data_IF_250778429150
#
_entry.id   IF_250778429150
#
_cell.length_a   1.000
_cell.length_b   1.000
_cell.length_c   1.000
_cell.angle_alpha   90.00
_cell.angle_beta   90.00
_cell.angle_gamma   90.00
#
_symmetry.space_group_name_H-M   'P 1'
#
loop_
_entity.id
_entity.type
_entity.pdbx_description
1 polymer ?
#
# COMPACT_ATOMS: atom_id res chain seq x y z
N UNK A 1 -21.15 3.90 -3.98
CA UNK A 1 -20.12 5.17 -3.63
C UNK A 1 -20.72 5.80 -2.99
N UNK A 2 -19.83 6.61 -1.46
CA UNK A 2 -20.10 7.83 -1.27
C UNK A 2 -18.91 8.60 -1.17
N UNK A 3 -19.13 9.93 -0.60
CA UNK A 3 -18.65 11.42 -0.71
C UNK A 3 -18.31 11.45 1.17
N UNK A 4 -16.53 11.91 0.83
CA UNK A 4 -16.00 12.45 2.35
C UNK A 4 -15.25 13.77 1.71
N UNK A 5 -15.84 14.70 2.02
CA UNK A 5 -15.02 16.02 1.75
C UNK A 5 -15.21 16.33 -0.08
N UNK A 6 -13.54 15.78 -0.30
CA UNK A 6 -13.08 16.21 -1.95
C UNK A 6 -12.87 14.39 -2.36
N UNK A 7 -13.34 13.37 -1.51
CA UNK A 7 -12.95 12.48 -1.66
C UNK A 7 -14.25 11.09 -2.12
N UNK A 8 -14.27 10.54 -3.25
CA UNK A 8 -15.43 9.92 -3.50
C UNK A 8 -14.91 8.39 -3.61
N UNK A 9 -15.58 7.47 -2.82
CA UNK A 9 -14.81 6.51 -1.74
C UNK A 9 -16.38 5.07 -2.38
N UNK A 10 -15.34 4.01 -2.94
CA UNK A 10 -16.02 2.45 -3.06
C UNK A 10 -16.80 1.92 -1.58
N UNK A 11 -17.87 1.25 -1.81
CA UNK A 11 -18.75 0.90 -0.61
C UNK A 11 -17.66 -0.48 -0.15
N UNK A 12 -16.91 -0.49 -0.96
CA UNK A 12 -16.20 -2.09 -0.58
C UNK A 12 -15.21 -2.13 0.45
N UNK A 13 -14.94 -0.64 0.70
CA UNK A 13 -13.64 -0.32 1.46
C UNK A 13 -14.51 -0.61 3.23
N UNK A 14 -16.18 -0.54 2.92
CA UNK A 14 -16.81 -0.51 3.90
C UNK A 14 -17.62 -2.07 3.95
N UNK A 15 -17.60 -2.37 3.12
CA UNK A 15 -18.69 -3.68 3.09
C UNK A 15 -17.49 -5.06 2.56
N UNK A 16 -16.19 -5.06 2.10
CA UNK A 16 -15.38 -5.84 2.30
C UNK A 16 -14.61 -6.13 3.39
N UNK A 17 -14.14 -6.93 3.69
CA UNK A 17 -13.41 -7.44 4.49
C UNK A 17 -12.09 -8.48 4.51
N UNK A 18 -10.81 -7.79 4.65
CA UNK A 18 -9.20 -7.85 4.49
C UNK A 18 -8.42 -8.04 5.89
N UNK A 19 -7.46 -8.74 5.36
CA UNK A 19 -6.52 -9.03 7.06
C UNK A 19 -5.58 -9.67 5.89
N UNK A 20 -4.12 -9.16 5.92
CA UNK A 20 -2.59 -9.81 5.20
C UNK A 20 -2.45 -11.03 5.60
N UNK A 21 -2.51 -11.99 4.65
CA UNK A 21 -2.21 -13.45 5.33
C UNK A 21 -0.71 -13.85 4.91
N UNK A 22 0.06 -12.89 5.03
CA UNK A 22 1.57 -12.95 4.67
C UNK A 22 1.90 -14.39 4.67
N UNK A 23 1.94 -15.33 5.61
CA UNK A 23 2.42 -16.50 5.80
C UNK A 23 1.97 -17.27 4.43
N UNK A 24 0.64 -17.30 3.93
CA UNK A 24 0.04 -17.71 3.13
C UNK A 24 0.26 -17.39 1.40
N UNK A 25 0.43 -16.45 1.43
CA UNK A 25 0.44 -15.49 0.31
C UNK A 25 1.85 -15.28 -0.11
N UNK A 26 3.00 -15.51 0.96
CA UNK A 26 4.56 -15.05 0.94
C UNK A 26 4.84 -13.92 0.77
N UNK A 27 3.96 -12.98 0.64
CA UNK A 27 4.29 -11.52 0.15
C UNK A 27 3.80 -10.96 -1.26
N UNK A 28 3.20 -11.96 -2.15
CA UNK A 28 3.11 -12.03 -3.65
C UNK A 28 2.78 -10.84 -4.17
N UNK A 29 2.34 -9.70 -3.38
CA UNK A 29 2.13 -8.46 -3.79
C UNK A 29 2.77 -7.15 -3.87
N UNK A 30 4.56 -8.09 -3.38
CA UNK A 30 5.65 -7.13 -3.88
C UNK A 30 6.77 -7.88 -4.60
N UNK A 31 6.30 -8.58 -5.47
CA UNK A 31 6.82 -9.53 -6.24
C UNK A 31 5.64 -10.05 -8.09
N UNK A 32 4.93 -9.89 -7.76
CA UNK A 32 3.66 -9.72 -8.97
C UNK A 32 3.38 -8.59 -9.01
N UNK A 33 3.45 -8.38 -10.71
CA UNK A 33 2.60 -7.28 -10.92
C UNK A 33 4.09 -6.54 -12.25
N UNK A 34 3.31 -5.80 -13.06
CA UNK A 34 4.01 -5.50 -14.53
C UNK A 34 4.84 -3.58 -14.12
N UNK A 35 4.19 -3.35 -13.01
CA UNK A 35 4.55 -2.07 -12.30
C UNK A 35 5.03 -1.90 -11.03
N UNK A 36 5.66 -0.62 -10.89
CA UNK A 36 6.15 -0.71 -9.54
C UNK A 36 4.80 -0.08 -8.36
N UNK A 37 5.13 -0.18 -7.33
CA UNK A 37 4.49 0.81 -6.30
C UNK A 37 4.19 2.58 -6.72
N UNK A 38 3.10 2.55 -7.11
CA UNK A 38 2.99 4.31 -7.09
C UNK A 38 3.24 5.13 -5.90
N UNK A 39 4.22 6.36 -6.31
CA UNK A 39 4.68 7.06 -5.85
C UNK A 39 3.93 8.45 -5.64
N UNK A 40 3.85 9.39 -4.31
CA UNK A 40 4.03 10.20 -4.20
C UNK A 40 5.20 11.45 -4.86
N UNK A 41 4.78 12.11 -5.53
CA UNK A 41 6.05 13.61 -5.85
C UNK A 41 6.39 13.84 -4.77
N UNK A 42 6.31 13.72 -2.95
CA UNK A 42 6.89 13.93 -2.02
C UNK A 42 7.80 12.70 -1.52
N UNK A 43 7.23 11.99 -1.61
CA UNK A 43 8.24 10.42 -1.05
C UNK A 43 8.86 10.31 -2.33
N UNK A 44 9.32 10.50 -3.95
CA UNK A 44 10.61 10.76 -4.30
C UNK A 44 11.64 10.80 -3.71
N UNK A 45 11.26 12.20 -3.25
CA UNK A 45 12.40 13.04 -2.28
C UNK A 45 12.99 12.61 -1.07
N UNK A 46 11.54 11.93 -0.43
CA UNK A 46 12.01 11.04 0.83
C UNK A 46 12.87 9.78 0.77
N UNK A 47 12.40 9.02 -0.57
CA UNK A 47 13.29 8.13 -1.19
C UNK A 47 15.06 8.47 -1.11
N UNK A 48 15.28 9.63 -2.25
CA UNK A 48 16.67 9.77 -2.27
C UNK A 48 17.23 10.07 -1.07
N UNK A 49 16.85 10.83 -0.05
CA UNK A 49 17.30 11.62 1.16
C UNK A 49 17.54 9.95 2.09
N UNK A 50 16.46 9.14 1.90
CA UNK A 50 16.73 8.02 3.11
C UNK A 50 17.38 6.90 1.92
N UNK A 51 18.02 6.91 1.04
CA UNK A 51 18.67 5.74 0.25
C UNK A 51 19.99 5.65 0.99
N UNK A 52 20.42 5.92 2.23
CA UNK A 52 21.89 5.38 2.49
C UNK A 52 21.57 5.16 3.71
N UNK A 53 20.35 4.72 4.31
CA UNK A 53 20.13 4.11 5.65
C UNK A 53 19.33 2.97 5.27
N UNK A 54 18.60 3.15 4.14
CA UNK A 54 17.41 2.16 3.42
C UNK A 54 18.38 0.99 2.67
N UNK A 55 19.61 1.23 2.00
CA UNK A 55 20.88 0.30 1.27
C UNK A 55 20.98 -1.02 1.87
N UNK A 56 21.32 -0.65 3.19
CA UNK A 56 21.49 -1.76 3.88
C UNK A 56 20.44 -2.90 4.33
N UNK A 57 19.39 -2.47 4.03
CA UNK A 57 17.87 -3.17 4.68
C UNK A 57 17.53 -3.99 3.07
N UNK A 58 18.55 -3.67 1.56
CA UNK A 58 18.03 -4.22 0.25
C UNK A 58 18.76 -5.18 0.05
N UNK A 59 18.83 -6.41 -0.79
CA UNK A 59 19.44 -7.00 -1.74
C UNK A 59 20.40 -6.51 -2.28
N UNK A 60 21.08 -7.58 -2.65
CA UNK A 60 22.18 -7.15 -3.89
C UNK A 60 21.64 -6.68 -4.98
N UNK A 61 20.50 -7.32 -5.50
CA UNK A 61 19.85 -7.09 -7.16
C UNK A 61 18.85 -5.83 -6.63
N UNK A 62 18.36 -5.35 -5.80
CA UNK A 62 17.54 -4.39 -5.26
C UNK A 62 17.95 -2.90 -5.59
N UNK A 63 19.87 -3.00 -4.99
CA UNK A 63 20.48 -2.44 -5.19
C UNK A 63 21.11 -1.65 -6.11
N UNK A 64 21.65 -2.62 -7.00
CA UNK A 64 21.73 -2.28 -8.63
C UNK A 64 20.58 -2.12 -9.43
N UNK A 65 19.17 -2.58 -9.37
CA UNK A 65 18.43 -1.67 -9.79
C UNK A 65 17.83 -0.46 -9.50
N UNK A 66 18.06 -0.26 -8.24
CA UNK A 66 18.29 1.29 -7.81
C UNK A 66 19.51 2.26 -8.69
N UNK A 67 20.74 1.58 -8.27
CA UNK A 67 22.05 2.25 -8.70
C UNK A 67 20.81 2.73 -10.13
N UNK A 68 20.64 1.82 -11.31
CA UNK A 68 21.04 1.28 -12.84
C UNK A 68 19.53 2.50 -13.06
N UNK A 69 18.59 2.75 -12.33
CA UNK A 69 17.34 3.63 -12.76
C UNK A 69 16.84 4.27 -11.82
N UNK A 70 17.20 4.78 -11.12
CA UNK A 70 17.14 5.37 -9.82
C UNK A 70 16.26 5.25 -8.27
N UNK A 71 16.05 5.94 -7.51
CA UNK A 71 15.24 5.80 -6.35
C UNK A 71 13.90 5.28 -6.74
N UNK A 72 13.02 5.96 -7.65
CA UNK A 72 11.81 5.66 -8.36
C UNK A 72 12.43 6.10 -10.09
N UNK A 73 11.19 5.69 -10.61
CA UNK A 73 11.05 5.80 -12.05
C UNK A 73 9.90 6.53 -12.64
N UNK A 74 9.88 6.54 -13.78
CA UNK A 74 8.43 7.41 -14.28
C UNK A 74 7.88 6.17 -15.20
N UNK A 75 6.75 5.44 -14.89
CA UNK A 75 6.21 4.18 -15.22
C UNK A 75 5.41 5.00 -17.13
N UNK A 76 4.95 3.72 -17.16
CA UNK A 76 4.34 4.22 -18.96
C UNK A 76 3.50 4.68 -18.91
N UNK A 77 2.83 5.48 -17.60
CA UNK A 77 1.28 5.86 -17.64
C UNK A 77 2.03 7.51 -17.32
N UNK A 78 3.06 7.54 -17.19
CA UNK A 78 3.66 9.04 -16.56
C UNK A 78 3.66 9.24 -15.29
N UNK A 79 3.10 8.50 -14.49
CA UNK A 79 3.63 8.48 -13.32
C UNK A 79 4.58 7.96 -12.53
N UNK A 80 4.90 8.45 -10.99
CA UNK A 80 6.24 8.05 -10.65
C UNK A 80 5.66 6.33 -9.93
N UNK A 81 6.29 5.52 -9.65
CA UNK A 81 6.84 4.19 -9.14
C UNK A 81 7.96 3.65 -9.21
N UNK A 82 8.12 2.96 -7.90
CA UNK A 82 9.60 2.49 -7.73
C UNK A 82 10.44 1.64 -8.64
N UNK A 83 10.94 1.50 -8.92
CA UNK A 83 12.20 0.62 -10.03
C UNK A 83 11.83 -0.78 -9.37
N UNK A 84 12.07 -1.58 -10.37
CA UNK A 84 11.66 -3.06 -10.71
C UNK A 84 13.51 -3.58 -11.16
N UNK A 85 13.40 -5.18 -9.95
CA UNK A 85 14.60 -5.71 -10.86
C UNK A 85 14.04 -6.78 -11.80
N UNK A 86 14.69 -6.76 -13.24
CA UNK A 86 14.46 -7.17 -14.36
C UNK A 86 12.61 -7.42 -14.27
N UNK A 87 11.98 -6.49 -14.68
CA UNK A 87 10.21 -5.83 -14.71
C UNK A 87 9.21 -7.35 -13.53
N UNK A 88 10.00 -7.58 -12.40
CA UNK A 88 9.35 -8.54 -11.94
C UNK A 88 9.39 -7.85 -10.43
N UNK A 89 10.11 -8.19 -10.10
CA UNK A 89 10.38 -7.75 -8.00
C UNK A 89 9.93 -6.39 -7.73
N UNK A 90 9.65 -5.86 -7.05
CA UNK A 90 9.88 -4.26 -6.45
C UNK A 90 12.00 -4.22 -6.12
N UNK A 91 12.46 -3.35 -6.83
CA UNK A 91 14.07 -3.34 -6.15
C UNK A 91 13.74 -2.69 -4.36
N UNK A 92 12.73 -2.39 -3.97
CA UNK A 92 12.85 -2.20 -2.64
C UNK A 92 12.34 -3.67 -1.58
N UNK A 93 11.94 -5.10 -2.55
CA UNK A 93 11.57 -6.32 -1.82
C UNK A 93 13.00 -6.88 -1.50
N UNK A 94 12.91 -8.02 -0.39
CA UNK A 94 13.82 -8.48 -0.02
C UNK A 94 13.05 -10.05 0.93
N UNK A 95 13.78 -11.10 0.81
CA UNK A 95 13.21 -12.02 0.99
C UNK A 95 13.88 -12.76 2.59
N UNK A 96 13.23 -13.34 3.24
CA UNK A 96 13.68 -13.76 4.39
C UNK A 96 14.26 -14.96 4.65
N UNK A 97 14.50 -16.07 5.32
CA UNK A 97 15.06 -16.87 5.12
C UNK A 97 14.22 -17.87 5.06
N UNK A 98 12.97 -17.82 5.05
CA UNK A 98 11.87 -18.80 4.68
C UNK A 98 11.26 -17.99 2.98
N UNK A 99 11.96 -17.09 2.21
CA UNK A 99 11.66 -16.81 0.90
C UNK A 99 10.25 -15.84 1.41
N UNK A 100 9.85 -15.78 2.29
CA UNK A 100 8.86 -14.47 2.08
C UNK A 100 9.13 -13.06 1.79
N UNK A 101 8.28 -12.53 0.90
CA UNK A 101 9.13 -11.66 -0.03
C UNK A 101 8.48 -10.19 1.84
N UNK A 102 9.23 -9.34 1.74
CA UNK A 102 9.33 -8.36 2.54
C UNK A 102 9.90 -6.87 1.96
N UNK A 103 9.49 -5.58 2.55
CA UNK A 103 9.79 -4.78 1.94
C UNK A 103 10.89 -3.84 2.93
N UNK A 104 11.72 -4.07 2.21
CA UNK A 104 13.35 -2.97 2.82
C UNK A 104 13.54 -2.51 3.60
N UNK A 105 12.26 -0.92 3.02
CA UNK A 105 11.41 -0.01 3.62
C UNK A 105 11.33 -0.12 4.71
N UNK A 106 10.20 -1.16 5.17
CA UNK A 106 9.65 -1.16 6.26
C UNK A 106 10.28 -1.64 6.69
N UNK A 107 11.39 -2.59 6.63
CA UNK A 107 12.08 -3.28 7.32
C UNK A 107 13.35 -2.00 8.07
N UNK A 108 13.77 -1.42 7.48
CA UNK A 108 14.59 -0.05 7.83
C UNK A 108 13.97 0.59 8.41
N UNK A 109 12.98 1.04 8.98
CA UNK A 109 11.50 1.37 9.79
C UNK A 109 11.65 0.91 10.84
N UNK A 110 10.73 -0.44 10.68
CA UNK A 110 10.89 -1.32 12.00
C UNK A 110 12.21 -1.21 12.66
N UNK A 111 13.18 -1.59 12.30
CA UNK A 111 14.33 -1.16 13.38
C UNK A 111 15.08 -0.15 13.35
N UNK A 112 14.29 0.88 12.92
CA UNK A 112 14.26 2.65 13.81
C UNK A 112 15.62 3.53 13.15
N UNK A 113 15.67 2.59 11.61
CA UNK A 113 16.98 3.12 10.88
C UNK A 113 16.41 4.52 10.53
N UNK A 114 14.95 4.74 10.10
CA UNK A 114 14.88 5.64 9.30
C UNK A 114 12.95 5.78 9.99
N UNK A 115 12.37 7.10 10.22
CA UNK A 115 11.07 7.48 10.59
C UNK A 115 9.92 7.36 9.83
N UNK A 116 10.19 6.92 8.73
CA UNK A 116 9.18 6.85 7.44
C UNK A 116 8.95 5.17 7.04
N UNK A 117 8.12 4.82 7.09
CA UNK A 117 7.82 3.45 7.02
C UNK A 117 7.98 2.64 5.19
N UNK A 118 6.72 3.23 4.66
CA UNK A 118 6.72 2.73 3.57
C UNK A 118 6.23 3.46 2.59
N UNK A 119 6.22 3.57 0.90
CA UNK A 119 5.12 4.48 0.52
C UNK A 119 3.69 4.33 0.52
N UNK A 120 3.01 5.28 0.59
CA UNK A 120 1.52 5.19 1.13
C UNK A 120 0.98 4.42 0.13
N UNK A 121 1.10 4.40 -0.94
CA UNK A 121 0.28 3.15 -1.75
C UNK A 121 0.61 1.99 -1.54
N UNK A 122 1.79 1.27 -1.02
CA UNK A 122 2.27 -0.70 -0.47
C UNK A 122 0.79 -0.01 0.89
N UNK A 123 1.38 1.06 1.64
CA UNK A 123 0.63 0.82 3.26
C UNK A 123 -0.78 1.14 3.15
N UNK A 124 -1.75 1.70 1.95
CA UNK A 124 -2.90 1.24 2.05
C UNK A 124 -3.92 0.23 0.94
N UNK A 125 -2.57 -0.60 0.35
CA UNK A 125 -2.96 -1.47 -0.04
C UNK A 125 -4.02 -2.53 1.18
N UNK A 126 -5.53 -3.10 0.29
CA UNK A 126 -5.82 -3.13 -0.97
C UNK A 126 -6.79 -1.89 -1.33
N UNK A 127 -6.35 -0.73 -0.33
CA UNK A 127 -6.88 0.39 -1.06
C UNK A 127 -6.23 0.92 -2.10
N UNK A 128 -6.74 1.72 -3.24
CA UNK A 128 -6.16 2.53 -4.47
C UNK A 128 -6.53 4.12 -4.29
N UNK A 129 -5.50 4.81 -4.72
CA UNK A 129 -5.93 6.15 -4.48
C UNK A 129 -5.67 6.89 -6.31
N UNK A 130 -6.71 7.27 -6.88
CA UNK A 130 -6.27 8.37 -7.58
C UNK A 130 -6.75 9.65 -7.79
N UNK A 131 -6.22 10.43 -8.04
CA UNK A 131 -6.12 11.77 -7.72
C UNK A 131 -6.86 12.68 -9.25
N UNK A 132 -7.79 13.13 -9.53
CA UNK A 132 -8.15 13.80 -10.26
C UNK A 132 -8.50 15.27 -10.16
N UNK A 133 -8.62 16.61 -11.36
CA UNK A 133 -8.41 17.37 -10.92
C UNK A 133 -9.32 17.90 -10.15
N UNK A 134 -10.57 17.48 -9.82
CA UNK A 134 -11.72 18.12 -8.61
C UNK A 134 -12.01 17.13 -7.69
N UNK A 135 -11.90 16.19 -7.47
CA UNK A 135 -11.89 14.85 -6.64
C UNK A 135 -10.53 13.83 -6.09
N UNK A 136 -10.53 13.33 -5.50
CA UNK A 136 -9.44 11.86 -5.28
C UNK A 136 -10.69 10.93 -5.12
N UNK A 137 -10.18 9.57 -5.89
CA UNK A 137 -10.93 8.50 -6.00
C UNK A 137 -10.03 7.68 -4.94
N UNK A 138 -11.01 6.88 -4.21
CA UNK A 138 -10.35 5.96 -3.20
C UNK A 138 -11.21 4.97 -3.16
N UNK A 139 -10.39 3.33 -3.98
CA UNK A 139 -11.29 2.70 -4.53
C UNK A 139 -10.66 1.01 -3.77
N UNK A 140 -11.64 0.02 -3.45
CA UNK A 140 -11.10 -1.28 -3.12
C UNK A 140 -9.98 -1.72 -4.47
N UNK A 141 -9.64 -2.44 -3.85
CA UNK A 141 -8.76 -2.89 -5.26
C UNK A 141 -8.54 -4.61 -4.80
N UNK A 142 -9.58 -5.16 -5.61
CA UNK A 142 -9.97 -6.52 -5.58
C UNK A 142 -8.59 -7.42 -6.85
N UNK A 143 -7.60 -8.04 -6.03
CA UNK A 143 -6.66 -8.84 -6.97
C UNK A 143 -6.57 -10.33 -6.54
N UNK A 144 -6.64 -11.17 -7.16
CA UNK A 144 -6.88 -12.53 -6.95
C UNK A 144 -5.37 -13.32 -6.13
N UNK A 145 -4.52 -12.44 -6.09
CA UNK A 145 -2.97 -12.79 -5.66
C UNK A 145 -3.31 -12.22 -3.69
N UNK A 146 -4.28 -12.07 -4.04
CA UNK A 146 -4.64 -11.64 -2.07
C UNK A 146 -6.33 -12.43 -1.49
N UNK A 147 -6.92 -13.45 -2.43
CA UNK A 147 -7.93 -14.53 -2.11
C UNK A 147 -7.12 -14.83 -0.98
N UNK A 148 -6.20 -15.21 -0.04
CA UNK A 148 -6.09 -15.42 1.15
C UNK A 148 -6.04 -14.34 2.18
N UNK A 149 -6.04 -13.44 2.05
CA UNK A 149 -6.49 -12.53 2.87
C UNK A 149 -7.68 -12.21 2.91
N UNK A 150 -8.39 -11.77 1.88
CA UNK A 150 -9.51 -11.64 1.68
C UNK A 150 -11.10 -12.92 2.72
N UNK A 151 -9.96 -14.60 2.52
CA UNK A 151 -10.86 -15.59 3.19
C UNK A 151 -10.04 -14.69 4.67
N UNK A 152 -9.14 -14.73 5.33
CA UNK A 152 -8.64 -14.39 6.87
C UNK A 152 -9.67 -13.37 7.27
N UNK A 153 -9.93 -11.92 6.60
CA UNK A 153 -10.43 -11.06 6.58
C UNK A 153 -12.35 -11.15 6.61
N UNK A 154 -12.81 -12.12 6.29
CA UNK A 154 -14.00 -13.01 6.33
C UNK A 154 -14.08 -13.66 7.59
N UNK A 155 -12.75 -14.27 8.16
CA UNK A 155 -13.28 -15.70 8.81
C UNK A 155 -12.71 -14.25 10.24
N UNK A 156 -11.76 -13.44 10.64
CA UNK A 156 -11.94 -12.41 11.35
C UNK A 156 -13.11 -11.14 11.59
N UNK A 157 -14.01 -11.27 10.49
CA UNK A 157 -14.38 -10.19 10.17
C UNK A 157 -13.85 -9.10 10.52
N UNK A 158 -13.02 -8.72 10.18
CA UNK A 158 -12.24 -7.26 9.72
C UNK A 158 -12.24 -6.57 8.06
N UNK A 159 -13.05 -5.02 8.77
CA UNK A 159 -13.38 -4.69 7.65
C UNK A 159 -12.46 -4.07 6.81
N UNK A 160 -12.04 -3.83 5.68
CA UNK A 160 -11.24 -3.10 4.72
C UNK A 160 -10.70 -2.41 5.60
N UNK A 161 -11.11 -0.84 5.73
CA UNK A 161 -11.55 0.42 6.63
C UNK A 161 -10.48 0.72 7.79
N UNK A 162 -10.96 -0.65 8.73
CA UNK A 162 -10.48 -1.40 9.97
C UNK A 162 -8.85 -1.48 9.78
N UNK A 163 -8.89 -2.44 8.83
CA UNK A 163 -7.49 -2.97 8.63
C UNK A 163 -6.08 -1.59 7.70
N UNK A 164 -6.93 -1.28 7.04
CA UNK A 164 -6.11 -0.29 6.68
C UNK A 164 -5.96 1.58 7.89
N UNK A 165 -6.87 1.41 8.65
CA UNK A 165 -6.58 2.46 9.36
C UNK A 165 -5.74 3.34 9.74
N UNK A 166 -4.51 2.85 9.83
CA UNK A 166 -2.70 4.08 10.20
C UNK A 166 -2.88 4.48 8.69
N UNK A 167 -2.61 3.44 7.97
CA UNK A 167 -3.04 4.31 5.96
C UNK A 167 -3.74 4.82 6.21
N UNK A 168 -5.01 4.96 5.99
CA UNK A 168 -5.38 6.54 6.24
C UNK A 168 -5.53 7.40 6.26
N UNK A 169 -5.14 7.34 8.09
CA UNK A 169 -5.32 8.56 8.83
C UNK A 169 -3.78 9.10 8.54
N UNK A 170 -2.54 8.28 7.97
CA UNK A 170 -1.17 8.64 7.50
C UNK A 170 -2.02 9.58 6.50
N UNK A 171 -2.78 9.06 5.20
CA UNK A 171 -2.66 9.88 4.38
C UNK A 171 -3.96 10.92 4.24
N UNK A 172 -5.11 10.62 5.02
CA UNK A 172 -6.21 12.17 4.68
C UNK A 172 -6.23 12.28 6.22
N UNK A 173 -5.61 12.16 7.36
CA UNK A 173 -6.09 12.28 8.61
C UNK A 173 -6.88 12.03 9.63
N UNK A 174 -6.62 12.24 10.22
CA UNK A 174 -7.81 11.57 12.08
C UNK A 174 -9.32 12.26 11.63
N UNK A 175 -8.68 13.73 11.15
CA UNK A 175 -10.56 13.76 11.53
C UNK A 175 -11.27 13.46 9.54
N UNK A 176 -10.80 13.01 8.87
CA UNK A 176 -11.32 12.31 7.53
C UNK A 176 -11.66 10.82 7.65
N UNK A 177 -10.44 9.91 8.85
CA UNK A 177 -11.08 8.63 9.07
C UNK A 177 -12.56 8.63 10.28
N UNK A 178 -12.76 9.49 10.75
CA UNK A 178 -13.33 9.50 11.69
C UNK A 178 -14.88 9.57 11.03
N UNK A 179 -14.79 10.69 10.07
CA UNK A 179 -15.77 11.14 9.01
C UNK A 179 -16.37 9.11 8.45
N UNK A 180 -15.22 8.76 8.18
CA UNK A 180 -15.61 7.25 7.30
C UNK A 180 -16.02 6.47 7.92
N UNK A 181 -15.76 6.35 9.41
CA UNK A 181 -16.12 5.48 10.67
C UNK A 181 -17.34 5.77 10.88
N UNK A 182 -17.79 7.09 10.64
CA UNK A 182 -19.53 7.37 10.84
C UNK A 182 -19.89 6.29 9.97
N UNK A 183 -19.65 6.89 8.65
CA UNK A 183 -20.52 6.96 7.62
C UNK A 183 -20.94 5.38 7.44
N UNK A 184 -19.50 4.45 8.02
CA UNK A 184 -19.08 2.98 7.99
C UNK A 184 -20.74 2.40 9.07
N UNK A 185 -20.70 2.80 10.27
CA UNK A 185 -22.07 2.84 11.27
C UNK A 185 -22.87 2.80 10.84
N UNK A 186 -23.64 4.03 10.12
CA UNK A 186 -24.94 4.65 9.79
C UNK A 186 -25.38 3.17 8.40
N UNK A 187 -24.34 3.31 7.00
CA UNK A 187 -24.30 2.19 6.42
C UNK A 187 -24.73 1.17 7.10
N UNK A 188 -24.19 -0.01 8.15
CA UNK A 188 -24.70 -1.11 8.89
C UNK A 188 -25.65 -0.80 9.19
N UNK A 189 -26.23 0.04 9.83
CA UNK A 189 -27.80 0.16 10.22
C UNK A 189 -28.30 -0.09 9.49
N UNK A 190 -28.55 0.84 8.01
CA UNK A 190 -29.27 0.72 7.26
C UNK A 190 -29.79 -1.02 6.14
N UNK A 191 -28.38 -1.42 6.37
CA UNK A 191 -28.45 -3.33 6.32
C UNK A 191 -29.30 -4.53 7.02
N UNK A 192 -29.68 -3.58 8.19
CA UNK A 192 -29.77 -4.51 9.52
C UNK A 192 -31.98 -4.47 9.48
N UNK A 193 -32.08 -3.20 8.94
CA UNK A 193 -33.56 -2.66 8.34
C UNK A 193 -34.21 -3.80 7.37
#
# INVERSE_FOLDING_TARGET
MFQIDDTLISEEIISEEFVCNISKCKGQCCVSGSAGAPLEKGETKILEKLYNKISPFLSKKGRMAIKEQGNYVIGFDGDLETPLIENKECAYTVFDKGGVAQCGIEKAYNNGAIKWNKPISCHLYPIRVNKYPTFTAVNYHEWSVCDSACSLGAELKVPVYKFVKNALVRKFGKKWFKKLSLFAKDWKNKKIQ
#
